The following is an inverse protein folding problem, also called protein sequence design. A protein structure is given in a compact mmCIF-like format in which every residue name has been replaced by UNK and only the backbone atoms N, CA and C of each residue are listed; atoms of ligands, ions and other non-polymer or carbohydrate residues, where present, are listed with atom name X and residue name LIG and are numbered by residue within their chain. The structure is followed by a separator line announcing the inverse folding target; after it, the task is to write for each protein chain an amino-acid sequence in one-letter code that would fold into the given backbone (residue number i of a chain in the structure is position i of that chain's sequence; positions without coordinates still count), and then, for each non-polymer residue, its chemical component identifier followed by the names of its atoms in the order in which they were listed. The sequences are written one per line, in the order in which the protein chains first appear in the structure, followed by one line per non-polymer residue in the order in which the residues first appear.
data_IF_683973817339
#
_entry.id   IF_683973817339
#
_cell.length_a   1.000
_cell.length_b   1.000
_cell.length_c   1.000
_cell.angle_alpha   90.00
_cell.angle_beta   90.00
_cell.angle_gamma   90.00
#
_symmetry.space_group_name_H-M   'P 1'
#
loop_
_entity.id
_entity.type
_entity.pdbx_description
1 polymer ?
#
# COMPACT_ATOMS: atom_id res chain seq x y z
N UNK A 1 -7.33 -1.77 5.69
CA UNK A 1 -6.47 -0.82 5.11
C UNK A 1 -6.95 0.64 5.01
N UNK A 2 -8.15 0.93 6.56
CA UNK A 2 -8.23 2.09 6.72
C UNK A 2 -7.26 3.03 7.23
N UNK A 3 -6.47 2.91 8.21
CA UNK A 3 -5.30 3.60 8.80
C UNK A 3 -4.43 4.36 8.55
N UNK A 4 -3.51 3.92 7.07
CA UNK A 4 -2.80 4.22 6.65
C UNK A 4 -2.84 5.45 5.53
N UNK A 5 -4.07 5.18 5.09
CA UNK A 5 -4.58 6.35 3.85
C UNK A 5 -4.87 7.46 4.41
N UNK A 6 -5.88 7.33 5.83
CA UNK A 6 -6.49 8.42 6.42
C UNK A 6 -5.11 9.49 7.43
N UNK A 7 -4.12 8.45 7.73
CA UNK A 7 -2.93 9.46 7.82
C UNK A 7 -1.70 9.58 6.84
N UNK A 8 -1.95 9.84 5.70
CA UNK A 8 -1.32 9.76 4.39
C UNK A 8 -2.06 11.48 4.08
N UNK A 9 -3.75 11.39 4.25
CA UNK A 9 -4.02 12.59 4.31
C UNK A 9 -3.68 13.80 5.08
N UNK A 10 -4.17 12.92 6.37
CA UNK A 10 -3.62 13.85 7.33
C UNK A 10 -1.86 14.69 7.31
N UNK A 11 -1.14 13.67 7.13
CA UNK A 11 0.26 14.18 7.16
C UNK A 11 0.19 15.65 6.09
N UNK A 12 -0.51 14.88 4.76
CA UNK A 12 -0.54 15.93 3.41
C UNK A 12 -0.74 16.87 3.93
N UNK A 13 -1.97 17.19 4.89
CA UNK A 13 -2.87 18.53 5.17
C UNK A 13 -1.39 18.92 5.82
N UNK A 14 -1.05 18.55 7.06
CA UNK A 14 0.44 19.06 7.87
C UNK A 14 1.65 19.63 7.09
N UNK A 15 2.19 19.00 6.18
CA UNK A 15 3.15 19.19 5.30
C UNK A 15 2.80 20.47 4.22
N UNK A 16 1.35 20.77 4.31
CA UNK A 16 0.85 21.92 3.23
C UNK A 16 1.01 23.04 4.41
N UNK A 17 0.33 23.11 5.62
CA UNK A 17 0.32 23.84 6.36
C UNK A 17 1.93 24.13 6.87
N UNK A 18 3.11 23.43 7.36
CA UNK A 18 4.29 23.24 7.35
C UNK A 18 5.09 24.36 6.47
N UNK A 19 5.30 24.21 5.09
CA UNK A 19 5.31 24.56 3.86
C UNK A 19 5.01 26.12 3.98
N UNK A 20 3.77 26.29 4.47
CA UNK A 20 3.05 28.24 4.06
C UNK A 20 3.66 28.58 5.10
N UNK A 21 4.01 28.08 6.09
CA UNK A 21 4.21 28.91 7.49
C UNK A 21 5.97 29.13 7.48
N UNK A 22 6.85 28.23 7.45
CA UNK A 22 7.73 27.96 7.04
C UNK A 22 8.62 28.28 5.94
N UNK A 23 7.56 28.45 5.15
CA UNK A 23 8.20 28.60 3.32
C UNK A 23 9.05 27.42 2.69
N UNK A 24 8.87 27.02 1.54
CA UNK A 24 8.77 26.44 0.37
C UNK A 24 10.10 25.38 0.40
N UNK A 25 11.17 26.21 0.59
CA UNK A 25 12.54 26.07 0.55
C UNK A 25 13.05 25.46 2.43
N UNK A 26 12.11 25.76 3.07
CA UNK A 26 12.58 25.51 4.35
C UNK A 26 12.60 23.95 4.67
N UNK A 27 13.76 23.57 5.65
CA UNK A 27 13.89 22.50 6.20
C UNK A 27 13.30 21.53 6.66
N UNK A 28 11.91 22.19 7.63
CA UNK A 28 10.94 21.60 8.08
C UNK A 28 9.70 21.42 7.02
N UNK A 29 9.83 22.22 5.99
CA UNK A 29 9.21 21.96 4.89
C UNK A 29 9.06 20.41 3.67
N UNK A 30 10.38 20.46 3.98
CA UNK A 30 11.24 19.43 2.98
C UNK A 30 10.92 18.08 4.26
N UNK A 31 11.18 17.89 5.21
CA UNK A 31 11.06 17.06 5.90
C UNK A 31 9.31 16.44 6.56
N UNK A 32 8.24 17.04 6.24
CA UNK A 32 7.29 17.24 6.53
C UNK A 32 6.79 16.31 5.09
N UNK A 33 7.28 16.90 3.62
CA UNK A 33 7.02 16.05 2.91
C UNK A 33 7.81 14.65 2.45
N UNK A 34 9.27 14.55 3.36
CA UNK A 34 9.61 12.92 3.15
C UNK A 34 8.96 12.48 4.12
N UNK A 35 8.10 12.53 5.32
CA UNK A 35 7.32 11.91 6.01
C UNK A 35 5.87 11.41 5.12
N UNK A 36 5.45 12.20 4.33
CA UNK A 36 4.02 11.99 3.70
C UNK A 36 4.47 11.20 2.29
N UNK A 37 6.09 10.97 1.70
CA UNK A 37 6.95 10.01 0.68
C UNK A 37 6.73 8.43 1.31
N UNK A 38 7.51 8.93 2.71
CA UNK A 38 7.33 7.00 3.48
C UNK A 38 6.43 6.56 3.72
N UNK A 39 4.87 7.46 3.83
CA UNK A 39 3.89 6.93 4.28
C UNK A 39 3.82 5.98 2.86
N UNK A 40 3.40 6.61 2.09
CA UNK A 40 2.99 6.36 0.68
C UNK A 40 3.58 5.44 -0.01
N UNK A 41 4.61 5.24 0.55
CA UNK A 41 5.96 3.73 -0.40
C UNK A 41 5.39 2.90 0.75
N UNK A 42 5.36 3.22 2.39
CA UNK A 42 4.67 1.87 2.39
C UNK A 42 3.28 1.32 2.40
N UNK A 43 2.31 2.58 1.70
CA UNK A 43 1.06 2.04 1.88
C UNK A 43 1.15 1.17 0.73
N UNK A 44 1.87 1.54 -0.76
CA UNK A 44 2.39 0.77 -2.14
C UNK A 44 2.95 -0.82 -1.63
N UNK A 45 3.68 -0.63 -0.39
CA UNK A 45 4.34 -1.75 -0.20
C UNK A 45 3.31 -2.96 0.18
N UNK A 46 2.54 -2.37 1.34
CA UNK A 46 1.17 -2.85 2.19
C UNK A 46 0.22 -3.71 1.22
N UNK A 47 0.19 -2.40 -0.69
CA UNK A 47 -0.84 -3.20 -1.91
C UNK A 47 -0.17 -4.37 -2.12
N UNK A 48 1.45 -4.51 -2.43
CA UNK A 48 2.27 -5.31 -3.08
C UNK A 48 2.03 -6.83 -2.44
N UNK A 49 1.89 -6.53 -0.93
CA UNK A 49 2.11 -7.74 0.01
C UNK A 49 0.68 -8.21 -0.21
N UNK A 50 -0.09 -7.40 -0.42
CA UNK A 50 -1.83 -8.33 -0.42
C UNK A 50 -1.63 -8.84 -1.47
N UNK A 51 -1.94 -10.31 -1.26
CA UNK A 51 -2.25 -11.24 -2.28
C UNK A 51 -3.02 -10.62 -3.04
N UNK A 52 -2.90 -11.18 -4.51
CA UNK A 52 -4.17 -10.57 -5.25
C UNK A 52 -5.29 -11.61 -5.08
N UNK A 53 -6.54 -10.87 -4.66
CA UNK A 53 -7.99 -12.07 -4.48
C UNK A 53 -7.68 -13.28 -4.87
N UNK A 54 -8.01 -13.93 -4.68
CA UNK A 54 -7.57 -15.35 -5.27
C UNK A 54 -8.84 -15.74 -6.38
N UNK A 55 -8.85 -16.02 -7.36
CA UNK A 55 -9.52 -15.85 -8.18
C UNK A 55 -10.59 -17.77 -8.02
N UNK A 56 -11.65 -17.30 -8.20
CA UNK A 56 -12.98 -18.10 -7.43
C UNK A 56 -11.99 -19.86 -8.29
N UNK A 57 -11.44 -20.15 -9.80
CA UNK A 57 -11.08 -21.17 -10.05
C UNK A 57 -9.25 -21.50 -9.06
N UNK A 58 -8.56 -20.36 -8.72
CA UNK A 58 -7.60 -20.99 -7.31
C UNK A 58 -8.34 -21.29 -6.06
N UNK A 59 -9.35 -20.73 -5.91
CA UNK A 59 -10.03 -21.05 -4.62
C UNK A 59 -10.43 -22.25 -4.39
N UNK A 60 -11.18 -22.99 -5.71
CA UNK A 60 -11.88 -24.14 -6.04
C UNK A 60 -10.66 -25.31 -6.40
N UNK A 61 -9.35 -25.28 -6.98
CA UNK A 61 -8.05 -25.68 -6.68
C UNK A 61 -7.51 -25.93 -5.74
N UNK A 62 -7.31 -25.06 -4.48
CA UNK A 62 -6.75 -25.05 -3.39
C UNK A 62 -7.97 -26.04 -2.42
N UNK A 63 -8.91 -25.98 -2.57
CA UNK A 63 -9.79 -26.61 -1.44
C UNK A 63 -10.48 -28.25 -2.19
N UNK A 64 -10.20 -27.84 -3.90
CA UNK A 64 -10.02 -29.54 -4.62
C UNK A 64 -8.82 -30.03 -5.64
N UNK A 65 -7.50 -30.34 -5.24
CA UNK A 65 -6.44 -30.05 -5.53
C UNK A 65 -6.17 -31.40 -6.59
N UNK A 66 -7.40 -32.13 -6.40
CA UNK A 66 -7.57 -33.62 -6.78
C UNK A 66 -8.41 -33.49 -8.42
N UNK A 67 -9.14 -32.65 -8.18
CA UNK A 67 -10.11 -32.56 -9.16
C UNK A 67 -9.35 -31.89 -10.89
N UNK A 68 -9.89 -32.62 -11.94
CA UNK A 68 -9.40 -33.07 -13.01
C UNK A 68 -8.75 -31.61 -13.93
N UNK A 69 -9.13 -30.15 -13.20
CA UNK A 69 -9.26 -29.34 -13.69
C UNK A 69 -8.15 -28.67 -12.82
N UNK A 70 -7.37 -29.03 -11.81
CA UNK A 70 -6.51 -28.76 -10.89
C UNK A 70 -5.18 -29.54 -10.67
N UNK A 71 -5.19 -30.65 -10.80
CA UNK A 71 -3.80 -31.65 -11.09
C UNK A 71 -2.68 -30.72 -11.46
N UNK A 72 -1.81 -30.48 -11.00
CA UNK A 72 -0.83 -30.14 -11.46
C UNK A 72 0.25 -31.83 -11.35
N UNK A 73 1.14 -31.66 -12.53
CA UNK A 73 2.18 -32.30 -12.45
C UNK A 73 3.95 -32.07 -12.56
N UNK A 74 4.72 -32.35 -11.39
CA UNK A 74 6.01 -31.92 -11.59
C UNK A 74 6.60 -32.39 -12.76
N UNK A 75 7.21 -31.84 -14.15
CA UNK A 75 8.28 -32.59 -14.24
C UNK A 75 9.43 -32.86 -14.10
#
# INVERSE_FOLDING_TARGET
MSNINDQIEKERAEAREVCEIKGDGSIECAAAWDVVEELQAEASHQKQKAEPAKTSFQQYCEANPEADECRVYDN
#
